data_IF_222961498419
#
_entry.id   IF_222961498419
#
_cell.length_a   1.000
_cell.length_b   1.000
_cell.length_c   1.000
_cell.angle_alpha   90.00
_cell.angle_beta   90.00
_cell.angle_gamma   90.00
#
_symmetry.space_group_name_H-M   'P 1'
#
loop_
_entity.id
_entity.type
_entity.pdbx_description
1 polymer ?
#
# COMPACT_ATOMS: atom_id res chain seq x y z
N UNK A 1 1.40 -33.44 10.33
CA UNK A 1 0.60 -32.65 10.99
C UNK A 1 0.10 -30.96 11.07
N UNK A 2 1.38 -30.55 11.97
CA UNK A 2 1.95 -29.51 12.20
C UNK A 2 2.03 -28.31 10.89
N UNK A 3 3.00 -29.34 10.14
CA UNK A 3 3.35 -28.33 9.02
C UNK A 3 2.37 -27.83 7.71
N UNK A 4 1.51 -28.69 7.67
CA UNK A 4 0.76 -29.03 6.90
C UNK A 4 -0.53 -27.36 7.16
N UNK A 5 -0.97 -27.45 8.59
CA UNK A 5 -1.64 -26.22 9.62
C UNK A 5 -0.82 -25.13 9.27
N UNK A 6 0.22 -24.74 9.52
CA UNK A 6 1.29 -23.59 9.42
C UNK A 6 1.05 -22.72 8.18
N UNK A 7 1.52 -23.95 7.17
CA UNK A 7 1.34 -23.40 5.45
C UNK A 7 -0.32 -23.27 5.16
N UNK A 8 -1.11 -23.60 5.85
CA UNK A 8 -2.55 -23.11 5.44
C UNK A 8 -2.81 -21.90 6.30
N UNK A 9 -2.77 -21.68 7.51
CA UNK A 9 -2.40 -20.61 8.38
C UNK A 9 -2.17 -19.33 7.56
N UNK A 10 -0.46 -19.39 7.05
CA UNK A 10 0.12 -18.65 6.22
C UNK A 10 -0.30 -17.92 4.79
N UNK A 11 -0.73 -19.04 4.37
CA UNK A 11 -1.56 -18.71 2.97
C UNK A 11 -2.63 -18.13 2.97
N UNK A 12 -3.51 -18.36 4.38
CA UNK A 12 -4.84 -17.94 4.88
C UNK A 12 -4.38 -16.21 4.98
N UNK A 13 -3.79 -16.04 5.87
CA UNK A 13 -3.39 -14.37 6.19
C UNK A 13 -2.69 -13.60 5.13
N UNK A 14 -1.78 -14.25 4.30
CA UNK A 14 -1.73 -13.84 2.89
C UNK A 14 -2.82 -13.10 1.84
N UNK A 15 -4.19 -14.33 1.91
CA UNK A 15 -5.05 -13.71 0.83
C UNK A 15 -5.76 -12.89 1.78
N UNK A 16 -5.98 -12.27 3.31
CA UNK A 16 -6.86 -11.61 3.72
C UNK A 16 -5.93 -10.26 3.99
N UNK A 17 -4.03 -10.51 4.16
CA UNK A 17 -3.96 -8.73 3.58
C UNK A 17 -3.81 -8.25 1.95
N UNK A 18 -4.05 -9.13 1.26
CA UNK A 18 -3.50 -8.99 0.17
C UNK A 18 -5.19 -8.51 -0.27
N UNK A 19 -6.30 -9.05 0.09
CA UNK A 19 -7.43 -8.64 -0.34
C UNK A 19 -7.66 -7.37 0.71
N UNK A 20 -7.54 -7.09 1.33
CA UNK A 20 -7.73 -5.74 2.44
C UNK A 20 -7.16 -4.33 1.77
N UNK A 21 -5.37 -4.79 1.06
CA UNK A 21 -4.85 -3.53 1.05
C UNK A 21 -5.57 -3.39 -0.95
N UNK A 22 -5.94 -4.46 -1.17
CA UNK A 22 -6.80 -4.45 -2.59
C UNK A 22 -7.82 -3.45 -2.40
N UNK A 23 -8.75 -3.40 -1.42
CA UNK A 23 -9.88 -3.00 -1.32
C UNK A 23 -9.65 -1.85 -0.90
N UNK A 24 -8.62 -1.46 0.09
CA UNK A 24 -8.56 -0.09 -0.11
C UNK A 24 -7.96 0.93 -0.80
N UNK A 25 -6.81 -0.18 -2.18
CA UNK A 25 -6.37 0.53 -3.35
C UNK A 25 -7.98 0.87 -4.63
N UNK A 26 -8.75 0.10 -4.15
CA UNK A 26 -9.65 0.06 -5.38
C UNK A 26 -10.92 1.02 -4.50
N UNK A 27 -11.32 0.97 -3.39
CA UNK A 27 -11.24 2.17 -2.86
C UNK A 27 -11.73 3.50 -3.23
N UNK A 28 -10.34 4.00 -3.35
CA UNK A 28 -9.30 5.44 -3.29
C UNK A 28 -9.32 5.37 -4.79
N UNK A 29 -9.03 4.60 -5.44
CA UNK A 29 -8.96 4.33 -7.19
C UNK A 29 -10.62 5.24 -7.37
N UNK A 30 -11.77 4.33 -6.91
CA UNK A 30 -13.18 4.95 -7.55
C UNK A 30 -13.32 6.55 -6.97
N UNK A 31 -12.88 6.48 -5.58
CA UNK A 31 -13.13 8.11 -5.16
C UNK A 31 -11.98 9.09 -5.99
N UNK A 32 -11.25 8.73 -6.52
CA UNK A 32 -10.21 9.74 -7.14
C UNK A 32 -10.59 9.79 -9.34
N UNK A 33 -11.70 8.60 -9.58
CA UNK A 33 -12.39 8.68 -10.64
C UNK A 33 -13.77 9.62 -10.86
N UNK A 34 -14.62 8.96 -9.34
CA UNK A 34 -15.84 10.26 -8.72
C UNK A 34 -15.00 11.60 -9.14
N UNK A 35 -13.95 12.03 -8.45
CA UNK A 35 -13.75 13.17 -8.72
C UNK A 35 -12.88 13.78 -10.09
N UNK A 36 -12.55 12.66 -10.62
CA UNK A 36 -12.15 13.07 -12.37
C UNK A 36 -13.24 13.03 -13.12
N UNK A 37 -14.49 12.89 -12.73
CA UNK A 37 -15.66 12.88 -13.35
C UNK A 37 -16.60 14.15 -13.53
N UNK A 38 -16.05 15.09 -12.37
CA UNK A 38 -16.78 16.00 -12.14
C UNK A 38 -17.69 15.96 -10.92
N UNK A 39 -17.41 14.79 -10.04
CA UNK A 39 -17.68 14.94 -8.35
C UNK A 39 -16.88 15.61 -7.44
N UNK A 40 -17.41 16.54 -6.31
CA UNK A 40 -17.26 17.24 -5.76
C UNK A 40 -17.31 16.81 -4.34
N UNK A 41 -17.77 15.90 -3.86
CA UNK A 41 -18.41 15.72 -2.82
C UNK A 41 -16.81 15.33 -1.77
N UNK A 42 -16.29 15.75 -0.83
CA UNK A 42 -15.15 15.93 -0.17
C UNK A 42 -13.68 16.18 -0.65
N UNK A 43 -13.83 16.71 -1.93
CA UNK A 43 -12.50 17.46 -2.99
C UNK A 43 -11.98 18.96 -2.20
N UNK A 44 -13.27 19.82 -2.37
CA UNK A 44 -12.70 20.71 -1.30
C UNK A 44 -11.88 20.54 -0.56
N UNK A 45 -12.24 19.90 0.78
CA UNK A 45 -11.92 19.57 2.10
C UNK A 45 -10.25 18.91 1.30
N UNK A 46 -10.13 18.12 0.71
CA UNK A 46 -8.89 17.39 0.06
C UNK A 46 -7.73 18.34 -0.74
N UNK A 47 -8.70 19.00 -1.52
CA UNK A 47 -7.74 19.43 -2.38
C UNK A 47 -7.50 21.48 -2.70
N UNK A 48 -8.65 21.77 -1.44
CA UNK A 48 -8.42 22.62 -1.12
C UNK A 48 -9.27 23.84 -2.84
N UNK A 49 -8.02 25.01 -2.73
CA UNK A 49 -8.47 25.82 -4.27
C UNK A 49 -8.31 25.10 -5.52
N UNK A 50 -7.67 24.21 -5.08
CA UNK A 50 -7.59 23.35 -6.86
C UNK A 50 -9.13 22.24 -7.02
N UNK A 51 -9.66 22.50 -6.03
CA UNK A 51 -11.02 21.88 -6.00
C UNK A 51 -11.82 22.65 -7.02
N UNK A 52 -11.87 23.63 -7.08
CA UNK A 52 -12.47 24.84 -7.45
C UNK A 52 -11.62 25.26 -9.01
N UNK A 53 -10.45 25.37 -9.10
CA UNK A 53 -10.05 25.81 -10.04
C UNK A 53 -9.95 24.69 -11.23
N UNK A 54 -9.63 23.62 -10.87
CA UNK A 54 -9.62 22.06 -11.49
C UNK A 54 -8.43 22.64 -12.57
N UNK A 55 -7.51 22.82 -12.17
CA UNK A 55 -6.19 23.16 -13.47
C UNK A 55 -6.17 21.54 -14.25
N UNK A 56 -5.98 22.01 -15.10
CA UNK A 56 -5.88 20.62 -16.39
C UNK A 56 -4.47 19.89 -15.69
N UNK A 57 -3.48 20.27 -15.08
CA UNK A 57 -2.66 19.55 -14.72
C UNK A 57 -2.70 18.49 -13.37
N UNK A 58 -3.51 19.24 -12.69
CA UNK A 58 -4.66 18.45 -11.39
C UNK A 58 -5.76 17.50 -12.01
N UNK A 59 -6.42 17.71 -13.12
CA UNK A 59 -7.58 16.95 -13.03
C UNK A 59 -6.73 15.43 -13.91
N UNK A 60 -5.37 15.85 -14.83
CA UNK A 60 -4.76 14.65 -15.65
C UNK A 60 -3.58 14.16 -14.99
N UNK A 61 -3.48 14.60 -13.86
CA UNK A 61 -2.09 14.14 -12.96
C UNK A 61 -2.86 13.76 -11.52
N UNK A 62 -3.29 14.94 -10.57
CA UNK A 62 -3.86 14.81 -9.36
C UNK A 62 -4.98 13.81 -8.97
N UNK A 63 -6.20 13.78 -10.75
CA UNK A 63 -7.23 12.54 -10.24
C UNK A 63 -6.95 11.54 -11.32
N UNK A 64 -6.73 11.51 -12.12
CA UNK A 64 -7.10 10.76 -13.36
C UNK A 64 -5.66 9.54 -13.19
N UNK A 65 -4.39 10.30 -12.79
CA UNK A 65 -3.53 9.63 -12.44
C UNK A 65 -2.79 9.18 -11.41
N UNK A 66 -3.98 9.67 -10.05
CA UNK A 66 -3.71 8.74 -8.92
C UNK A 66 -4.37 7.86 -9.44
N UNK A 67 -6.13 7.94 -9.72
CA UNK A 67 -7.00 6.98 -9.44
C UNK A 67 -6.36 5.81 -10.26
N UNK A 68 -5.61 5.99 -11.67
CA UNK A 68 -4.87 4.88 -12.13
C UNK A 68 -3.63 4.25 -11.50
N UNK A 69 -3.09 4.75 -10.59
CA UNK A 69 -1.93 4.14 -9.60
C UNK A 69 -2.39 3.42 -8.63
N UNK A 70 -3.51 3.89 -8.57
CA UNK A 70 -4.53 2.78 -7.28
C UNK A 70 -5.03 1.45 -8.05
N UNK A 71 -5.41 1.70 -8.87
CA UNK A 71 -5.70 0.66 -9.76
C UNK A 71 -4.47 -0.02 -10.20
N UNK A 72 -3.24 0.12 -10.11
CA UNK A 72 -2.50 -0.95 -10.40
C UNK A 72 -1.71 -0.98 -8.88
N UNK A 73 -1.69 -0.25 -7.98
CA UNK A 73 -1.97 -1.32 -6.35
C UNK A 73 -2.90 -2.23 -6.15
N UNK A 74 -4.25 -1.81 -6.29
CA UNK A 74 -5.53 -2.92 -6.74
C UNK A 74 -4.63 -4.33 -7.32
N UNK A 75 -4.13 -4.24 -8.76
CA UNK A 75 -3.85 -5.09 -9.35
C UNK A 75 -2.28 -6.25 -8.43
N UNK A 76 -1.09 -5.38 -7.98
CA UNK A 76 -0.43 -5.76 -6.98
C UNK A 76 -0.27 -6.30 -5.79
N UNK A 77 -1.82 -5.30 -5.34
CA UNK A 77 -2.18 -6.57 -3.75
C UNK A 77 -2.99 -7.94 -4.12
N UNK A 78 -3.49 -8.00 -5.32
CA UNK A 78 -4.24 -9.11 -6.10
C UNK A 78 -2.64 -9.88 -6.12
N UNK A 79 -1.93 -9.42 -6.71
CA UNK A 79 -0.77 -10.61 -7.36
C UNK A 79 -0.18 -10.69 -6.04
N UNK A 80 -0.47 -10.14 -4.93
CA UNK A 80 0.77 -10.36 -3.79
C UNK A 80 -0.24 -11.48 -3.00
N UNK A 81 -1.79 -11.79 -3.03
CA UNK A 81 -2.65 -12.03 -2.41
C UNK A 81 -2.64 -13.50 -3.00
N UNK A 82 -2.21 -13.97 -4.56
CA UNK A 82 -1.86 -15.46 -4.84
C UNK A 82 -1.18 -16.01 -4.12
N UNK A 83 -1.74 -17.50 -3.86
CA UNK A 83 -0.87 -18.73 -3.42
C UNK A 83 -1.06 -19.55 -4.44
N UNK A 84 0.30 -20.20 -4.63
CA UNK A 84 1.89 -20.00 -4.66
C UNK A 84 2.39 -19.12 -5.54
N UNK A 85 3.00 -17.97 -5.14
CA UNK A 85 3.95 -16.93 -6.00
C UNK A 85 5.20 -17.46 -5.44
N UNK A 86 5.75 -17.88 -7.01
CA UNK A 86 7.06 -18.18 -6.99
C UNK A 86 8.19 -17.00 -8.06
N UNK A 87 9.38 -17.45 -7.69
CA UNK A 87 10.14 -16.77 -8.77
C UNK A 87 10.26 -15.67 -8.73
N UNK A 88 10.84 -14.44 -10.06
CA UNK A 88 11.14 -12.97 -10.49
C UNK A 88 9.92 -12.67 -10.30
N UNK A 89 8.35 -13.36 -10.60
CA UNK A 89 7.26 -12.32 -10.16
C UNK A 89 6.95 -11.84 -8.73
N UNK A 90 7.00 -12.94 -7.95
CA UNK A 90 6.83 -13.34 -6.55
C UNK A 90 7.94 -11.60 -5.86
N UNK A 91 9.39 -11.83 -6.45
CA UNK A 91 10.29 -10.51 -5.80
C UNK A 91 9.82 -9.67 -6.16
N UNK A 92 9.41 -9.30 -7.69
CA UNK A 92 9.30 -8.09 -7.93
C UNK A 92 7.94 -7.48 -7.35
N UNK A 93 7.05 -8.35 -6.70
CA UNK A 93 5.98 -8.00 -6.26
C UNK A 93 5.91 -7.76 -5.02
N UNK A 94 6.92 -8.69 -4.06
CA UNK A 94 6.63 -8.11 -3.02
C UNK A 94 7.63 -6.62 -2.64
N UNK A 95 8.88 -6.16 -3.80
CA UNK A 95 9.40 -5.11 -3.42
C UNK A 95 8.96 -4.24 -3.92
N UNK A 96 7.74 -4.30 -4.97
CA UNK A 96 6.45 -2.77 -5.22
C UNK A 96 5.65 -2.62 -3.40
N UNK A 97 5.15 -3.69 -3.34
CA UNK A 97 4.31 -3.69 -2.17
C UNK A 97 5.07 -3.39 -1.13
N UNK A 98 6.43 -3.32 -0.35
CA UNK A 98 7.25 -2.25 0.30
C UNK A 98 7.29 -1.23 -0.29
N UNK A 99 7.73 -0.94 -1.70
CA UNK A 99 7.93 0.75 -1.81
C UNK A 99 6.87 1.60 -1.69
N UNK A 100 5.12 0.51 -2.18
CA UNK A 100 4.04 1.38 -1.92
C UNK A 100 3.97 1.55 -0.17
N UNK A 101 4.14 0.78 0.86
CA UNK A 101 3.61 0.51 1.78
C UNK A 101 4.87 1.69 2.55
N UNK A 102 5.95 1.86 2.44
CA UNK A 102 6.67 2.92 2.44
C UNK A 102 6.37 4.21 2.24
N UNK A 103 6.15 4.10 0.67
CA UNK A 103 5.72 5.28 0.08
C UNK A 103 4.21 6.14 1.30
N UNK A 104 3.46 5.19 1.67
CA UNK A 104 1.91 5.21 2.20
C UNK A 104 2.20 5.64 3.71
N UNK A 105 3.19 5.28 4.16
CA UNK A 105 3.57 5.29 5.43
C UNK A 105 4.19 6.92 5.62
N UNK A 106 5.16 7.14 4.89
CA UNK A 106 6.13 8.17 4.61
C UNK A 106 5.16 9.65 4.43
N UNK A 107 3.92 9.15 3.81
CA UNK A 107 3.38 10.33 3.40
C UNK A 107 2.08 10.74 4.57
N UNK A 108 1.27 9.20 5.61
CA UNK A 108 0.54 9.41 6.24
C UNK A 108 1.40 10.16 7.96
N UNK A 109 2.94 9.41 7.73
CA UNK A 109 3.21 9.59 9.41
C UNK A 109 4.04 10.64 9.25
N UNK A 110 4.26 11.44 7.75
CA UNK A 110 4.80 12.32 7.67
C UNK A 110 4.42 13.57 8.03
N UNK A 111 2.76 13.85 6.99
CA UNK A 111 2.10 14.83 7.16
C UNK A 111 1.79 14.70 8.83
N UNK A 112 1.35 13.46 9.75
CA UNK A 112 0.79 13.80 10.80
C UNK A 112 1.51 14.61 11.71
N UNK A 113 3.52 13.63 11.32
CA UNK A 113 4.45 14.80 12.30
C UNK A 113 3.94 16.24 12.25
N UNK A 114 4.21 16.63 10.80
CA UNK A 114 4.34 18.38 10.44
C UNK A 114 3.34 18.92 10.68
N UNK A 115 2.14 18.42 10.81
CA UNK A 115 0.77 19.17 11.48
C UNK A 115 0.83 19.11 12.94
N UNK A 116 1.11 18.03 13.44
CA UNK A 116 1.04 18.03 14.97
C UNK A 116 1.90 19.12 15.94
N UNK A 117 3.38 19.10 14.80
CA UNK A 117 4.25 19.78 15.83
C UNK A 117 4.03 21.29 15.18
N UNK A 118 3.18 21.74 14.41
CA UNK A 118 3.14 23.10 14.02
C UNK A 118 4.14 23.61 12.99
N UNK A 119 5.28 22.40 12.80
CA UNK A 119 6.09 23.14 12.03
C UNK A 119 6.02 23.31 10.21
N UNK A 120 4.94 23.45 10.33
CA UNK A 120 4.44 24.29 8.73
C UNK A 120 3.86 25.73 9.17
N UNK A 121 4.63 26.48 9.81
CA UNK A 121 3.78 28.07 9.83
C UNK A 121 4.29 28.37 8.44
N UNK A 122 4.14 27.64 7.17
CA UNK A 122 4.68 27.88 5.94
C UNK A 122 3.33 28.16 5.28
N UNK A 123 2.37 27.94 5.73
CA UNK A 123 1.14 28.33 5.11
C UNK A 123 0.05 28.60 5.52
N UNK A 124 -0.65 30.16 5.40
CA UNK A 124 -2.01 30.31 5.95
C UNK A 124 -3.27 29.76 5.23
N UNK A 125 -2.66 29.11 4.01
CA UNK A 125 -3.52 28.94 3.14
C UNK A 125 -4.48 27.88 3.29
N UNK A 126 -3.79 26.72 4.15
CA UNK A 126 -4.80 25.75 4.88
C UNK A 126 -6.01 25.97 5.55
N UNK A 127 -6.54 26.09 5.41
CA UNK A 127 -8.05 26.38 6.51
C UNK A 127 -7.85 25.65 7.62
N UNK A 128 -8.53 25.47 9.19
CA UNK A 128 -8.33 24.92 9.96
C UNK A 128 -8.89 23.54 9.52
N UNK A 129 -10.31 23.65 8.65
CA UNK A 129 -11.27 22.53 8.74
C UNK A 129 -10.43 21.30 7.18
N UNK A 130 -9.45 21.48 6.99
CA UNK A 130 -8.69 20.79 6.13
C UNK A 130 -7.67 20.37 6.96
N UNK A 131 -7.33 21.13 7.96
CA UNK A 131 -6.02 20.21 8.48
C UNK A 131 -6.82 19.06 9.65
N UNK A 132 -7.94 19.64 10.16
CA UNK A 132 -8.21 18.55 11.15
C UNK A 132 -9.15 17.38 10.44
N UNK A 133 -9.01 17.48 8.78
CA UNK A 133 -9.99 16.11 7.79
C UNK A 133 -8.90 15.35 7.84
N UNK A 134 -7.48 16.13 7.01
CA UNK A 134 -6.09 15.18 7.42
C UNK A 134 -5.94 14.89 8.06
N UNK A 135 -5.98 15.40 9.72
CA UNK A 135 -5.31 14.36 10.46
C UNK A 135 -6.36 13.34 10.89
N UNK A 136 -7.37 13.83 11.08
CA UNK A 136 -8.86 12.78 11.31
C UNK A 136 -8.94 11.42 10.40
N UNK A 137 -8.80 12.33 9.25
CA UNK A 137 -9.12 11.15 7.96
C UNK A 137 -8.19 10.77 7.21
N UNK A 138 -7.52 11.78 6.54
CA UNK A 138 -6.82 11.04 5.19
C UNK A 138 -5.57 10.86 5.80
N UNK A 139 -4.47 10.93 6.65
CA UNK A 139 -3.09 10.28 7.76
C UNK A 139 -3.86 9.04 7.85
N UNK A 140 -4.60 8.49 8.69
CA UNK A 140 -4.89 7.49 9.25
C UNK A 140 -5.35 6.37 8.09
N UNK A 141 -5.84 7.05 6.86
CA UNK A 141 -6.07 6.12 5.60
C UNK A 141 -5.08 5.71 4.69
N UNK A 142 -4.13 6.28 5.13
CA UNK A 142 -2.48 6.28 4.58
C UNK A 142 -1.71 5.52 5.41
N UNK A 143 -2.28 5.69 6.58
CA UNK A 143 -1.14 4.52 7.37
C UNK A 143 -2.13 3.35 7.10
N UNK A 144 -3.32 3.09 7.30
CA UNK A 144 -3.77 2.13 7.08
C UNK A 144 -3.70 1.18 5.83
N UNK A 145 -3.83 1.98 4.74
CA UNK A 145 -3.20 1.56 3.21
C UNK A 145 -1.52 0.97 3.78
N UNK A 146 -0.79 1.73 4.43
CA UNK A 146 0.69 1.50 4.08
C UNK A 146 1.04 -0.20 4.61
N UNK A 147 -0.15 -0.14 6.09
CA UNK A 147 0.01 -1.39 7.33
C UNK A 147 -0.44 -2.38 5.94
N UNK A 148 -1.23 -2.63 5.29
CA UNK A 148 -2.19 -3.52 4.82
C UNK A 148 -1.11 -3.72 3.58
N UNK A 149 -0.27 -3.00 2.81
CA UNK A 149 0.67 -3.28 1.65
C UNK A 149 2.03 -4.05 2.68
N UNK A 150 2.49 -3.48 3.35
CA UNK A 150 3.61 -3.84 4.22
C UNK A 150 3.34 -5.23 4.92
N UNK A 151 2.17 -5.63 5.02
CA UNK A 151 1.82 -7.11 5.99
C UNK A 151 1.45 -7.89 5.13
N UNK A 152 0.98 -7.54 3.85
CA UNK A 152 0.63 -8.42 2.48
C UNK A 152 2.39 -8.49 1.76
N UNK A 153 3.23 -8.02 1.85
CA UNK A 153 4.34 -8.12 1.16
C UNK A 153 5.20 -9.03 2.27
N UNK A 154 4.66 -8.94 3.58
CA UNK A 154 5.50 -9.56 4.83
C UNK A 154 5.25 -11.48 4.30
N UNK A 155 3.91 -11.28 4.69
CA UNK A 155 3.38 -12.39 4.27
C UNK A 155 3.46 -13.62 3.29
N UNK A 156 3.84 -12.74 2.50
CA UNK A 156 4.53 -13.35 0.61
C UNK A 156 5.64 -13.89 0.45
N UNK A 157 6.78 -13.32 1.72
CA UNK A 157 8.00 -13.08 1.73
C UNK A 157 8.37 -14.92 2.49
N UNK A 158 7.21 -15.01 3.91
CA UNK A 158 7.79 -15.35 4.17
C UNK A 158 7.26 -17.14 4.02
N UNK A 159 6.45 -17.41 3.50
CA UNK A 159 6.19 -18.50 2.33
C UNK A 159 7.11 -18.98 1.12
N UNK A 160 7.40 -17.88 0.86
CA UNK A 160 8.84 -18.32 0.23
C UNK A 160 10.43 -18.92 0.70
N UNK A 161 10.86 -18.62 1.51
CA UNK A 161 11.81 -19.09 2.33
C UNK A 161 11.42 -20.44 3.05
N UNK A 162 10.11 -20.41 3.63
CA UNK A 162 9.65 -21.69 4.19
C UNK A 162 9.97 -23.18 3.17
N UNK A 163 9.57 -22.48 1.69
CA UNK A 163 9.23 -23.90 0.72
C UNK A 163 10.93 -23.85 0.40
N UNK A 164 12.10 -23.32 0.54
CA UNK A 164 13.33 -23.73 0.01
C UNK A 164 14.04 -24.38 0.59
N UNK A 165 14.36 -25.90 0.21
CA UNK A 165 14.86 -26.88 0.56
C UNK A 165 16.66 -26.61 1.01
N UNK A 166 16.36 -26.85 2.08
CA UNK A 166 17.70 -26.64 2.99
C UNK A 166 18.43 -27.43 2.51
N UNK A 167 19.20 -26.85 1.01
CA UNK A 167 20.40 -27.69 0.78
C UNK A 167 21.48 -28.09 1.74
N UNK A 168 21.04 -29.12 2.60
CA UNK A 168 21.79 -29.93 3.69
C UNK A 168 23.14 -29.93 3.18
N UNK A 169 24.37 -28.78 3.64
CA UNK A 169 25.83 -28.98 3.49
C UNK A 169 26.31 -30.27 3.61
N UNK A 170 26.49 -30.85 2.74
CA UNK A 170 27.93 -31.52 2.83
C UNK A 170 27.43 -32.96 3.59
N UNK A 171 27.33 -33.63 3.95
CA UNK A 171 27.52 -35.06 4.33
C UNK A 171 29.32 -35.56 3.93
N UNK A 172 29.86 -35.85 5.28
CA UNK A 172 31.56 -35.61 5.17
C UNK A 172 31.77 -37.31 4.22
N UNK A 173 32.40 -36.77 2.92
CA UNK A 173 33.22 -37.30 2.11
C UNK A 173 33.88 -38.25 2.82
N UNK A 174 33.52 -39.63 2.89
CA UNK A 174 34.10 -40.70 3.64
C UNK A 174 35.77 -40.64 2.87
N UNK A 175 36.81 -41.00 3.43
CA UNK A 175 38.38 -41.21 2.68
C UNK A 175 38.60 -42.61 1.92
N UNK A 176 38.92 -42.36 0.70
CA UNK A 176 39.12 -43.47 0.43
C UNK A 176 40.07 -44.62 0.71
N UNK A 177 39.68 -45.71 0.88
CA UNK A 177 40.67 -46.81 1.18
C UNK A 177 41.50 -47.37 0.40
#
# INVERSE_FOLDING_TARGET
MNRERAATDGCERRVLWGRLAGSWAAVFAGLHFYWALGGDVGLSISAGPLATERPLWFAIAGLWGVGALCLLGTVLARILAKCPLQGVPARLARWSGWGVSTLLLARGIGIEVLLLTDATHLDPSVSGEQRAWTLALWNPWFIAGGLTFGLAALHAGRQAQERQPRTTAGGPTAPPR
#
